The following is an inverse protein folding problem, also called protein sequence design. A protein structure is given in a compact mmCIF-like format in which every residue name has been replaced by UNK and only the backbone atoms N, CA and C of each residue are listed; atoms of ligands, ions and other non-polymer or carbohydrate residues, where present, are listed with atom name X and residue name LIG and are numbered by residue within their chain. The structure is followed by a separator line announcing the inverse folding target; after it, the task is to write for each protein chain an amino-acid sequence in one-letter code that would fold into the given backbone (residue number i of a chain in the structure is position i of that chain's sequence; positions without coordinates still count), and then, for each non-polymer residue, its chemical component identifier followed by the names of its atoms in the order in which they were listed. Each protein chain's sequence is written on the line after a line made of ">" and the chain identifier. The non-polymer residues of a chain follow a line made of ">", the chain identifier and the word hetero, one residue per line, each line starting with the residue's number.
data_IF_129019547467
#
_entry.id   IF_129019547467
#
_cell.length_a   1.000
_cell.length_b   1.000
_cell.length_c   1.000
_cell.angle_alpha   90.00
_cell.angle_beta   90.00
_cell.angle_gamma   90.00
#
_symmetry.space_group_name_H-M   'P 1'
#
loop_
_entity.id
_entity.type
_entity.pdbx_description
1 polymer ?
#
# COMPACT_ATOMS: atom_id res chain seq x y z
N UNK A 1 -27.54 -20.69 19.16
CA UNK A 1 -26.98 -20.35 17.80
C UNK A 1 -26.42 -21.56 17.15
N UNK A 2 -27.28 -21.91 16.03
CA UNK A 2 -26.82 -23.10 15.87
C UNK A 2 -25.64 -23.80 14.69
N UNK A 3 -24.79 -24.70 15.54
CA UNK A 3 -23.19 -25.06 14.39
C UNK A 3 -23.27 -24.86 12.99
N UNK A 4 -24.53 -25.01 12.65
CA UNK A 4 -25.01 -24.94 10.63
C UNK A 4 -25.00 -23.77 10.55
N UNK A 5 -25.36 -22.35 11.27
CA UNK A 5 -25.03 -21.19 10.61
C UNK A 5 -23.81 -20.55 10.61
N UNK A 6 -22.85 -20.93 11.47
CA UNK A 6 -21.55 -20.26 11.84
C UNK A 6 -20.81 -21.53 10.57
N UNK A 7 -20.87 -22.95 10.14
CA UNK A 7 -20.11 -23.31 9.78
C UNK A 7 -20.69 -23.56 7.90
N UNK A 8 -22.13 -22.89 7.49
CA UNK A 8 -22.49 -22.23 6.32
C UNK A 8 -21.44 -21.06 5.88
N UNK A 9 -21.76 -20.39 7.19
CA UNK A 9 -20.88 -18.88 6.28
C UNK A 9 -19.46 -18.53 6.77
N UNK A 10 -18.59 -19.55 7.56
CA UNK A 10 -17.03 -19.76 7.40
C UNK A 10 -16.93 -20.48 5.91
N UNK A 11 -17.17 -21.66 5.26
CA UNK A 11 -17.32 -22.72 3.92
C UNK A 11 -17.74 -21.69 3.82
N UNK A 12 -18.52 -20.86 3.10
CA UNK A 12 -18.63 -19.65 2.34
C UNK A 12 -17.70 -18.53 1.75
N UNK A 13 -17.02 -18.10 2.87
CA UNK A 13 -15.80 -17.32 3.43
C UNK A 13 -14.96 -18.13 2.61
N UNK A 14 -14.79 -19.41 2.82
CA UNK A 14 -13.40 -20.25 2.47
C UNK A 14 -13.58 -20.32 1.25
N UNK A 15 -15.03 -20.80 0.54
CA UNK A 15 -15.07 -20.56 -0.96
C UNK A 15 -14.88 -19.45 -1.48
N UNK A 16 -14.56 -18.25 -1.16
CA UNK A 16 -14.72 -17.13 -1.90
C UNK A 16 -13.18 -16.93 -2.13
N UNK A 17 -12.65 -17.30 -0.81
CA UNK A 17 -10.91 -17.39 -1.26
C UNK A 17 -10.22 -18.30 -1.70
N UNK A 18 -10.70 -19.02 -2.04
CA UNK A 18 -10.23 -20.27 -2.89
C UNK A 18 -10.22 -20.15 -3.92
N UNK A 19 -11.08 -19.08 -4.36
CA UNK A 19 -11.68 -18.93 -5.66
C UNK A 19 -10.49 -17.74 -6.18
N UNK A 20 -8.95 -18.14 -5.99
CA UNK A 20 -8.01 -16.79 -6.28
C UNK A 20 -7.38 -17.70 -8.13
N UNK A 21 -7.94 -17.31 -9.44
CA UNK A 21 -7.22 -17.72 -10.19
C UNK A 21 -6.07 -16.98 -10.59
N UNK A 22 -5.22 -17.15 -9.90
CA UNK A 22 -3.74 -16.30 -10.12
C UNK A 22 -3.10 -16.63 -11.42
N UNK A 23 -2.81 -15.36 -12.25
CA UNK A 23 -2.12 -15.74 -13.39
C UNK A 23 -1.56 -14.07 -13.47
N UNK A 24 -0.71 -14.36 -12.57
CA UNK A 24 0.29 -12.56 -12.44
C UNK A 24 1.78 -12.75 -13.14
N UNK A 25 1.89 -13.23 -14.23
CA UNK A 25 2.93 -13.17 -14.84
C UNK A 25 3.78 -11.22 -14.57
N UNK A 26 4.02 -11.56 -13.41
CA UNK A 26 5.09 -10.06 -13.38
C UNK A 26 6.24 -10.04 -14.48
N UNK A 27 6.58 -9.97 -15.54
CA UNK A 27 6.92 -9.40 -16.18
C UNK A 27 7.89 -8.23 -16.15
N UNK A 28 8.80 -8.25 -15.37
CA UNK A 28 10.07 -7.17 -15.28
C UNK A 28 10.58 -6.85 -16.06
N UNK A 29 10.28 -5.57 -17.31
CA UNK A 29 10.83 -5.57 -18.08
C UNK A 29 11.86 -3.89 -17.51
N UNK A 30 13.21 -4.72 -17.38
CA UNK A 30 14.12 -3.75 -16.81
C UNK A 30 14.76 -2.64 -18.37
N UNK A 31 15.03 -1.14 -17.68
CA UNK A 31 15.55 -0.38 -18.81
C UNK A 31 16.89 0.41 -17.88
N UNK A 32 18.06 -0.35 -18.18
CA UNK A 32 19.34 0.46 -18.35
C UNK A 32 19.62 2.01 -18.98
N UNK A 33 20.07 2.84 -17.89
CA UNK A 33 20.31 4.17 -18.54
C UNK A 33 21.61 4.02 -18.50
N UNK A 34 22.83 4.66 -19.19
CA UNK A 34 24.16 4.91 -19.45
C UNK A 34 24.08 6.46 -18.58
N UNK A 35 24.46 7.23 -17.56
CA UNK A 35 24.53 8.17 -17.28
C UNK A 35 26.11 8.56 -17.16
N UNK A 36 26.40 9.30 -18.38
CA UNK A 36 27.80 9.92 -18.77
C UNK A 36 28.61 10.65 -17.03
N UNK A 37 29.45 9.84 -16.54
CA UNK A 37 29.78 10.87 -14.90
C UNK A 37 31.02 11.61 -15.33
N UNK A 38 30.76 12.27 -16.35
CA UNK A 38 32.13 13.09 -16.41
C UNK A 38 31.54 14.54 -16.08
N UNK A 39 32.18 14.55 -14.75
CA UNK A 39 32.23 15.84 -14.10
C UNK A 39 33.05 16.86 -14.60
N UNK A 40 32.38 18.17 -15.10
CA UNK A 40 33.36 19.43 -15.64
C UNK A 40 33.49 20.16 -14.07
N UNK A 41 34.34 20.13 -13.75
CA UNK A 41 35.19 21.28 -12.80
C UNK A 41 35.04 22.36 -12.93
N UNK A 42 34.26 23.39 -12.25
CA UNK A 42 33.93 25.30 -13.14
C UNK A 42 35.38 25.63 -12.60
N UNK A 43 36.04 25.42 -11.76
CA UNK A 43 37.39 26.38 -11.04
C UNK A 43 38.50 26.40 -11.95
N UNK A 44 38.44 25.80 -12.99
CA UNK A 44 39.48 26.43 -14.54
C UNK A 44 39.00 26.73 -15.62
N UNK A 45 37.66 27.26 -15.24
CA UNK A 45 37.37 27.63 -16.51
C UNK A 45 37.21 29.29 -17.19
N UNK A 46 37.36 29.87 -18.15
CA UNK A 46 37.48 31.11 -19.08
C UNK A 46 36.00 32.21 -17.74
N UNK A 47 36.26 33.47 -17.84
CA UNK A 47 35.03 33.90 -16.71
C UNK A 47 33.96 33.81 -17.97
N UNK A 48 33.92 33.79 -18.77
CA UNK A 48 32.55 34.10 -20.11
C UNK A 48 31.95 32.77 -19.93
N UNK A 49 32.42 31.68 -19.42
CA UNK A 49 32.29 30.45 -19.50
C UNK A 49 31.71 30.22 -18.14
N UNK A 50 32.37 30.77 -17.12
CA UNK A 50 31.37 30.87 -15.59
C UNK A 50 29.98 31.83 -15.80
N UNK A 51 29.80 32.57 -16.41
CA UNK A 51 28.92 33.31 -16.61
C UNK A 51 27.34 32.85 -17.12
N UNK A 52 27.86 31.84 -18.68
CA UNK A 52 27.10 31.35 -19.21
C UNK A 52 26.62 29.74 -18.22
N UNK A 53 27.59 29.45 -17.55
CA UNK A 53 27.04 28.32 -16.53
C UNK A 53 26.33 28.58 -15.21
N UNK A 54 26.26 29.88 -14.89
CA UNK A 54 25.44 30.09 -13.99
C UNK A 54 24.31 30.75 -14.54
N UNK A 55 24.15 31.27 -15.56
CA UNK A 55 22.68 31.81 -16.28
C UNK A 55 21.68 30.47 -16.59
N UNK A 56 22.57 29.23 -17.02
CA UNK A 56 22.37 28.16 -17.47
C UNK A 56 21.34 27.56 -15.98
N UNK A 57 22.37 27.75 -14.48
CA UNK A 57 22.06 27.13 -13.34
C UNK A 57 20.99 27.56 -13.00
N UNK A 58 20.75 29.23 -13.11
CA UNK A 58 19.70 29.37 -12.75
C UNK A 58 18.33 30.11 -13.44
N UNK A 59 18.18 29.32 -14.61
CA UNK A 59 17.16 29.05 -15.84
C UNK A 59 16.74 27.42 -15.26
N UNK A 60 17.90 26.70 -14.88
CA UNK A 60 17.49 25.15 -14.59
C UNK A 60 17.08 24.82 -13.25
N UNK A 61 17.71 26.67 -11.92
CA UNK A 61 16.66 26.27 -10.63
C UNK A 61 14.99 26.04 -10.58
N UNK A 62 14.58 24.55 -10.58
CA UNK A 62 13.46 24.63 -10.22
C UNK A 62 12.87 24.67 -8.79
N UNK A 63 11.82 25.38 -8.84
CA UNK A 63 11.68 25.89 -7.63
C UNK A 63 11.16 24.28 -6.96
N UNK A 64 11.90 23.95 -5.49
CA UNK A 64 11.44 22.63 -5.01
C UNK A 64 10.02 22.40 -4.13
N UNK A 65 9.37 23.72 -3.77
CA UNK A 65 8.14 23.54 -3.07
C UNK A 65 7.01 23.14 -4.13
N UNK A 66 7.25 23.70 -5.90
CA UNK A 66 6.06 23.34 -6.37
C UNK A 66 6.73 22.23 -7.95
N UNK A 67 7.24 21.25 -6.80
CA UNK A 67 8.03 20.16 -7.94
C UNK A 67 7.20 18.71 -7.82
N UNK A 68 6.91 18.27 -8.69
CA UNK A 68 5.95 17.03 -8.56
C UNK A 68 6.33 15.88 -7.58
N UNK A 69 7.84 16.08 -7.03
CA UNK A 69 7.96 15.50 -6.01
C UNK A 69 7.74 15.68 -4.80
N UNK A 70 7.74 16.74 -4.57
CA UNK A 70 7.00 17.35 -3.08
C UNK A 70 5.84 17.29 -2.76
N UNK A 71 5.01 17.55 -4.30
CA UNK A 71 3.34 16.74 -4.12
C UNK A 71 3.46 15.67 -3.84
N UNK A 72 4.00 14.74 -4.09
CA UNK A 72 3.99 13.02 -4.01
C UNK A 72 4.74 12.71 -2.28
N UNK A 73 4.98 13.73 -1.83
CA UNK A 73 5.29 13.22 -0.66
C UNK A 73 4.21 13.99 0.21
N UNK A 74 3.36 14.90 -0.19
CA UNK A 74 2.33 14.98 0.81
C UNK A 74 0.72 14.48 -0.03
N UNK A 75 1.17 13.49 -1.17
CA UNK A 75 -0.44 13.65 -1.71
C UNK A 75 0.36 11.78 -2.02
N UNK A 76 -0.21 10.41 -1.49
CA UNK A 76 -0.40 9.40 -1.92
C UNK A 76 -0.75 9.32 -3.08
N UNK A 77 -0.48 9.40 -4.27
CA UNK A 77 -0.69 9.14 -5.40
C UNK A 77 -1.51 7.83 -5.56
N UNK A 78 -2.88 8.02 -5.70
CA UNK A 78 -4.18 6.72 -5.94
C UNK A 78 -3.24 5.62 -6.98
N UNK A 79 -2.43 4.58 -6.44
CA UNK A 79 -1.54 3.77 -7.61
C UNK A 79 -3.16 2.69 -7.94
N UNK A 80 -3.71 2.54 -9.32
CA UNK A 80 -4.40 1.94 -9.48
C UNK A 80 -4.23 0.14 -9.75
N UNK A 81 -2.94 -0.08 -9.50
CA UNK A 81 -1.98 -1.38 -9.74
C UNK A 81 -3.14 -2.34 -9.09
N UNK A 82 -3.77 -3.22 -9.61
CA UNK A 82 -4.38 -4.60 -8.91
C UNK A 82 -3.73 -5.00 -7.67
N UNK A 83 -2.67 -5.42 -8.30
CA UNK A 83 -1.79 -5.81 -6.63
C UNK A 83 -2.00 -5.14 -5.68
N UNK A 84 -1.37 -3.81 -5.63
CA UNK A 84 -1.26 -3.01 -4.30
C UNK A 84 -3.15 -3.12 -3.94
N UNK A 85 -4.18 -3.23 -4.42
CA UNK A 85 -5.40 -3.52 -4.13
C UNK A 85 -5.67 -4.46 -3.50
N UNK A 86 -5.33 -5.76 -3.87
CA UNK A 86 -5.80 -7.20 -3.79
C UNK A 86 -5.12 -7.57 -2.52
N UNK A 87 -3.58 -6.82 -2.10
CA UNK A 87 -2.72 -7.12 -0.79
C UNK A 87 -3.61 -5.82 0.23
N UNK A 88 -4.51 -4.80 -0.30
CA UNK A 88 -5.37 -4.50 0.73
C UNK A 88 -6.26 -5.10 1.36
N UNK A 89 -7.35 -5.12 0.34
CA UNK A 89 -8.36 -6.25 0.67
C UNK A 89 -7.99 -7.45 1.30
N UNK A 90 -6.78 -8.47 1.19
CA UNK A 90 -6.51 -9.21 1.60
C UNK A 90 -6.33 -9.07 3.07
N UNK A 91 -5.54 -7.69 3.60
CA UNK A 91 -5.10 -7.44 4.83
C UNK A 91 -6.36 -7.05 5.97
N UNK A 92 -7.70 -6.64 4.91
CA UNK A 92 -9.05 -6.11 5.88
C UNK A 92 -9.48 -7.39 6.03
N UNK A 93 -9.61 -8.65 5.36
CA UNK A 93 -9.90 -10.01 5.71
C UNK A 93 -9.81 -10.66 6.58
N UNK A 94 -7.98 -10.45 6.84
CA UNK A 94 -7.31 -11.73 7.66
C UNK A 94 -7.62 -10.76 9.27
N UNK A 95 -7.63 -9.23 9.33
CA UNK A 95 -7.90 -8.23 10.44
C UNK A 95 -9.25 -8.67 11.03
N UNK A 96 -10.02 -8.92 10.01
CA UNK A 96 -11.85 -8.69 10.07
C UNK A 96 -11.98 -10.62 10.94
N UNK A 97 -11.38 -11.10 10.27
CA UNK A 97 -11.54 -12.64 10.73
C UNK A 97 -11.15 -12.68 12.14
N UNK A 98 -9.92 -12.29 12.59
CA UNK A 98 -9.07 -12.55 13.71
C UNK A 98 -10.09 -11.43 15.02
N UNK A 99 -10.13 -10.44 14.79
CA UNK A 99 -10.97 -9.44 16.01
C UNK A 99 -12.42 -9.86 15.75
N UNK A 100 -12.81 -10.18 14.40
CA UNK A 100 -14.57 -10.59 14.51
C UNK A 100 -14.72 -11.65 15.44
N UNK A 101 -13.96 -12.79 15.13
CA UNK A 101 -13.93 -14.12 15.83
C UNK A 101 -13.80 -13.63 17.42
N UNK A 102 -12.78 -13.01 18.11
CA UNK A 102 -12.78 -12.90 19.39
C UNK A 102 -13.85 -12.02 19.87
N UNK A 103 -14.44 -10.90 19.09
CA UNK A 103 -15.32 -10.00 19.52
C UNK A 103 -16.99 -10.79 19.79
N UNK A 104 -17.31 -12.51 18.59
CA UNK A 104 -18.14 -12.98 18.54
C UNK A 104 -18.05 -14.29 19.91
N UNK A 105 -16.65 -14.45 20.13
CA UNK A 105 -16.38 -15.53 21.23
C UNK A 105 -16.72 -14.82 22.68
N UNK A 106 -16.35 -13.42 23.00
CA UNK A 106 -17.21 -12.77 24.02
C UNK A 106 -18.75 -12.68 23.55
N UNK A 107 -19.18 -11.99 22.71
CA UNK A 107 -20.72 -12.03 22.79
C UNK A 107 -21.13 -13.10 22.73
N UNK A 108 -21.06 -14.60 22.25
CA UNK A 108 -21.96 -15.82 23.17
C UNK A 108 -21.31 -15.89 24.31
N UNK A 109 -20.46 -15.76 25.05
CA UNK A 109 -20.17 -15.87 26.43
C UNK A 109 -21.44 -15.21 27.18
N UNK A 110 -21.43 -13.94 26.57
CA UNK A 110 -22.21 -12.87 27.37
C UNK A 110 -24.00 -13.05 27.35
N UNK A 111 -24.32 -13.27 25.73
CA UNK A 111 -25.33 -13.62 25.25
C UNK A 111 -26.08 -14.82 25.21
N UNK A 112 -25.15 -15.91 25.33
CA UNK A 112 -25.65 -17.27 25.90
C UNK A 112 -25.42 -18.02 27.01
N UNK A 113 -25.14 -17.04 28.14
CA UNK A 113 -25.17 -17.01 29.60
C UNK A 113 -26.72 -17.22 29.73
N UNK A 114 -27.31 -18.38 29.85
CA UNK A 114 -28.88 -18.32 30.17
C UNK A 114 -28.61 -17.84 32.07
N UNK A 115 -29.60 -17.05 32.23
CA UNK A 115 -30.40 -16.66 33.60
C UNK A 115 -30.19 -18.10 34.27
N UNK A 116 -28.73 -18.25 35.00
CA UNK A 116 -28.90 -19.32 36.25
C UNK A 116 -29.56 -18.29 37.16
N UNK A 117 -30.80 -18.14 37.32
CA UNK A 117 -31.97 -17.74 38.13
C UNK A 117 -31.62 -18.35 39.28
N UNK A 118 -30.78 -17.82 40.40
CA UNK A 118 -30.88 -17.55 41.73
C UNK A 118 -31.92 -18.20 42.37
N UNK A 119 -32.22 -19.07 42.61
CA UNK A 119 -33.28 -19.81 43.11
C UNK A 119 -32.77 -20.73 44.00
N UNK A 120 -32.60 -20.30 45.28
CA UNK A 120 -32.73 -20.51 46.66
C UNK A 120 -31.24 -21.61 47.28
#
# INVERSE_FOLDING_TARGET
>A
MNSTMLSTGLLLVILALLNQNNNDVFASKSCDCACNSGGVSLDNLDPVTQEKVNNITKELKVDTRNTSSHTRTLTSAPDPRPSAQAAGYIGIIILTIVFGSLVLLDLTRICFRPNAKYMD
#
